data_IF_710830348006
#
_entry.id   IF_710830348006
#
_cell.length_a   1.000
_cell.length_b   1.000
_cell.length_c   1.000
_cell.angle_alpha   90.00
_cell.angle_beta   90.00
_cell.angle_gamma   90.00
#
_symmetry.space_group_name_H-M   'P 1'
#
loop_
_entity.id
_entity.type
_entity.pdbx_description
1 polymer ?
#
# COMPACT_ATOMS: atom_id res chain seq x y z
N UNK A 1 -41.62 7.71 47.87
CA UNK A 1 -41.63 8.87 46.94
C UNK A 1 -40.76 9.24 46.36
N UNK A 2 -40.45 9.16 45.03
CA UNK A 2 -41.79 9.86 44.02
C UNK A 2 -41.03 9.30 42.86
N UNK A 3 -42.30 8.91 41.47
CA UNK A 3 -42.37 8.79 40.06
C UNK A 3 -42.63 9.51 39.07
N UNK A 4 -41.56 10.42 38.55
CA UNK A 4 -41.84 10.85 36.83
C UNK A 4 -40.93 10.08 36.02
N UNK A 5 -41.11 9.75 34.59
CA UNK A 5 -41.96 9.77 33.92
C UNK A 5 -42.58 11.05 32.77
N UNK A 6 -41.29 10.07 31.63
CA UNK A 6 -41.88 10.51 30.12
C UNK A 6 -42.00 11.94 29.32
N UNK A 7 -41.09 12.04 28.25
CA UNK A 7 -42.15 12.23 26.71
C UNK A 7 -41.25 12.59 25.58
N UNK A 8 -41.83 12.37 24.74
CA UNK A 8 -41.03 12.23 22.96
C UNK A 8 -41.82 13.02 21.85
N UNK A 9 -40.93 13.17 21.51
CA UNK A 9 -41.26 13.88 19.80
C UNK A 9 -40.53 13.85 18.87
N UNK A 10 -40.41 13.51 17.97
CA UNK A 10 -41.14 13.31 16.05
C UNK A 10 -40.36 15.00 15.73
N UNK A 11 -39.56 15.09 14.63
CA UNK A 11 -39.82 14.27 13.45
C UNK A 11 -39.57 14.98 12.32
N UNK A 12 -38.49 14.86 11.42
CA UNK A 12 -38.34 15.71 10.33
C UNK A 12 -38.00 14.97 9.23
N UNK A 13 -38.89 14.62 7.82
CA UNK A 13 -38.96 14.01 6.90
C UNK A 13 -38.42 14.99 5.66
N UNK A 14 -37.26 14.55 4.94
CA UNK A 14 -37.07 15.93 3.48
C UNK A 14 -36.96 14.59 2.14
N UNK A 15 -37.86 14.61 1.71
CA UNK A 15 -37.86 13.70 0.20
C UNK A 15 -37.28 15.06 -0.69
N UNK A 16 -35.99 14.67 -1.62
CA UNK A 16 -36.69 15.50 -3.07
C UNK A 16 -36.24 13.94 -4.41
N UNK A 17 -36.81 13.70 -5.44
CA UNK A 17 -36.43 12.53 -6.65
C UNK A 17 -36.52 14.14 -7.57
N UNK A 18 -35.33 14.29 -8.18
CA UNK A 18 -35.47 15.21 -10.04
C UNK A 18 -35.09 13.81 -10.65
N UNK A 19 -36.45 13.60 -11.37
CA UNK A 19 -36.39 13.11 -12.61
C UNK A 19 -36.14 13.96 -13.86
N UNK A 20 -34.94 13.71 -14.63
CA UNK A 20 -35.29 13.93 -15.93
C UNK A 20 -35.21 13.10 -17.21
N UNK A 21 -36.49 13.52 -17.85
CA UNK A 21 -37.25 12.83 -19.05
C UNK A 21 -36.76 13.53 -20.51
N UNK A 22 -35.99 12.97 -21.84
CA UNK A 22 -36.50 12.67 -23.20
C UNK A 22 -35.62 11.42 -23.79
N UNK A 23 -36.52 10.62 -24.34
CA UNK A 23 -37.11 10.80 -25.64
C UNK A 23 -36.52 10.57 -27.29
N UNK A 24 -36.76 9.62 -27.66
CA UNK A 24 -36.57 9.18 -28.80
C UNK A 24 -35.73 9.66 -29.89
N UNK A 25 -34.88 8.59 -30.74
CA UNK A 25 -34.74 9.01 -31.89
C UNK A 25 -34.12 8.01 -32.59
N UNK A 26 -34.38 7.11 -34.05
CA UNK A 26 -34.02 6.20 -34.68
C UNK A 26 -34.19 6.26 -35.99
N UNK A 27 -32.79 6.20 -36.81
CA UNK A 27 -33.38 5.81 -38.01
C UNK A 27 -31.60 5.09 -38.40
N UNK A 28 -31.08 3.97 -39.08
CA UNK A 28 -31.45 3.67 -40.01
C UNK A 28 -30.45 3.96 -41.41
N UNK A 29 -29.81 2.78 -41.51
CA UNK A 29 -28.65 2.71 -42.93
C UNK A 29 -29.08 3.49 -44.39
N UNK A 30 -28.33 3.66 -44.97
CA UNK A 30 -27.97 2.97 -45.93
C UNK A 30 -27.08 2.82 -46.28
N UNK A 31 -26.76 1.46 -46.77
CA UNK A 31 -25.75 0.58 -48.32
C UNK A 31 -25.08 2.03 -49.26
N UNK A 32 -23.64 2.17 -49.46
CA UNK A 32 -23.42 2.83 -50.42
C UNK A 32 -22.40 1.87 -51.66
N UNK A 33 -22.46 1.75 -52.53
CA UNK A 33 -21.87 0.96 -53.35
C UNK A 33 -20.25 1.62 -54.46
N UNK A 34 -19.34 0.51 -54.15
CA UNK A 34 -17.86 0.66 -55.40
C UNK A 34 -18.62 1.70 -56.34
N UNK A 35 -17.32 2.62 -56.40
CA UNK A 35 -16.76 3.04 -57.85
C UNK A 35 -15.76 3.03 -57.74
N UNK A 36 -14.74 2.28 -58.75
CA UNK A 36 -13.39 1.86 -59.04
C UNK A 36 -12.63 3.04 -60.24
N UNK A 37 -11.85 4.17 -59.58
CA UNK A 37 -11.45 5.37 -60.37
C UNK A 37 -10.34 4.82 -60.72
N UNK A 38 -10.22 4.50 -61.56
CA UNK A 38 -8.14 3.88 -62.52
C UNK A 38 -7.80 5.71 -63.14
N UNK A 39 -6.75 5.65 -62.30
CA UNK A 39 -6.00 6.81 -63.01
C UNK A 39 -5.18 6.51 -63.48
N UNK A 40 -4.30 6.76 -64.92
CA UNK A 40 -3.53 6.52 -65.40
C UNK A 40 -2.20 7.16 -65.14
N UNK A 41 -1.52 7.05 -64.41
CA UNK A 41 -0.18 8.19 -63.84
C UNK A 41 1.31 7.26 -63.96
N UNK A 42 1.87 7.42 -65.07
CA UNK A 42 2.93 7.22 -65.25
C UNK A 42 4.32 8.03 -64.34
N UNK A 43 4.37 7.49 -63.61
CA UNK A 43 5.00 8.48 -62.37
C UNK A 43 6.00 7.20 -62.21
N UNK A 44 7.23 7.53 -62.35
CA UNK A 44 9.21 7.16 -62.78
C UNK A 44 8.99 6.63 -60.77
N UNK A 45 9.13 5.77 -60.49
CA UNK A 45 8.83 5.32 -59.02
C UNK A 45 10.54 5.16 -58.71
N UNK A 46 10.76 6.55 -58.07
CA UNK A 46 12.19 6.88 -57.47
C UNK A 46 12.33 6.08 -55.85
N UNK A 47 12.90 4.76 -56.34
CA UNK A 47 13.51 4.20 -55.26
C UNK A 47 14.13 4.91 -54.11
N UNK A 48 13.78 5.53 -53.52
CA UNK A 48 14.57 6.15 -51.90
C UNK A 48 14.91 4.92 -51.21
N UNK A 49 16.08 4.75 -51.59
CA UNK A 49 17.11 3.51 -50.64
C UNK A 49 16.61 3.59 -49.38
N UNK A 50 15.89 2.77 -48.68
CA UNK A 50 15.50 2.73 -47.65
C UNK A 50 17.26 2.76 -46.54
N UNK A 51 17.12 4.05 -45.84
CA UNK A 51 18.36 3.83 -44.96
C UNK A 51 17.58 2.63 -44.07
N UNK A 52 18.80 1.35 -43.92
CA UNK A 52 18.61 1.06 -42.74
C UNK A 52 18.75 1.64 -41.30
N UNK A 53 18.15 2.33 -40.80
CA UNK A 53 17.96 2.87 -39.80
C UNK A 53 18.13 1.61 -39.09
N UNK A 54 19.07 0.86 -37.93
CA UNK A 54 18.82 -0.05 -37.46
C UNK A 54 18.17 0.70 -35.96
N UNK A 55 16.95 -0.16 -36.30
CA UNK A 55 16.33 0.15 -34.82
C UNK A 55 17.29 -0.58 -33.72
N UNK A 56 18.29 0.12 -32.97
CA UNK A 56 18.60 -0.01 -31.95
C UNK A 56 17.63 0.20 -30.99
N UNK A 57 17.26 -1.36 -30.49
CA UNK A 57 16.43 -1.63 -29.50
C UNK A 57 16.70 -0.71 -28.12
N UNK A 58 15.91 0.57 -28.50
CA UNK A 58 16.18 1.76 -27.33
C UNK A 58 15.44 1.27 -25.97
N UNK A 59 16.40 0.85 -25.47
CA UNK A 59 16.43 0.06 -23.81
C UNK A 59 15.32 0.48 -22.91
N UNK A 60 14.23 -0.19 -23.10
CA UNK A 60 13.18 0.64 -21.98
C UNK A 60 13.31 0.25 -20.71
N UNK A 61 14.45 0.10 -20.11
CA UNK A 61 14.61 -0.49 -18.98
C UNK A 61 16.07 0.63 -18.30
N UNK A 62 16.40 1.59 -18.86
CA UNK A 62 16.97 2.98 -17.63
C UNK A 62 15.87 3.74 -17.57
N UNK A 63 14.73 3.63 -17.37
CA UNK A 63 13.32 4.58 -17.03
C UNK A 63 12.99 3.88 -15.94
N UNK A 64 13.44 2.49 -14.72
CA UNK A 64 13.52 2.72 -13.68
C UNK A 64 14.01 3.38 -13.00
N UNK A 65 13.81 4.36 -12.18
CA UNK A 65 14.52 5.16 -11.55
C UNK A 65 15.68 4.37 -10.53
N UNK A 66 17.23 5.37 -10.66
CA UNK A 66 17.56 4.49 -9.15
C UNK A 66 16.89 4.55 -8.19
N UNK A 67 16.00 3.93 -7.70
CA UNK A 67 15.83 3.63 -6.15
C UNK A 67 16.67 3.57 -5.46
N UNK A 68 17.08 4.52 -4.41
CA UNK A 68 18.07 4.16 -3.64
C UNK A 68 17.68 2.43 -3.11
N UNK A 69 18.78 1.80 -3.03
CA UNK A 69 17.83 0.42 -2.62
C UNK A 69 18.49 0.13 -0.76
N UNK A 70 16.98 0.71 -0.19
CA UNK A 70 16.69 0.49 1.30
C UNK A 70 16.39 -0.72 1.60
N UNK A 71 17.33 -1.06 2.13
CA UNK A 71 16.76 -2.50 2.93
C UNK A 71 15.38 -2.22 3.46
N UNK A 72 14.41 -2.63 3.34
CA UNK A 72 13.29 -2.78 4.50
C UNK A 72 14.03 -3.26 5.67
N UNK A 73 13.98 -2.85 7.06
CA UNK A 73 14.30 -2.61 7.90
C UNK A 73 13.15 -2.12 9.44
N UNK A 74 13.30 -2.76 10.29
CA UNK A 74 12.48 -2.63 11.67
C UNK A 74 13.39 -1.78 12.56
N UNK A 75 13.33 -0.65 13.13
CA UNK A 75 14.20 -0.05 14.39
C UNK A 75 13.59 0.43 15.33
N UNK A 76 14.18 0.39 16.57
CA UNK A 76 13.73 0.45 18.07
C UNK A 76 14.25 2.00 18.27
N UNK A 77 15.74 2.10 17.68
CA UNK A 77 16.72 3.53 18.22
C UNK A 77 17.12 4.10 17.17
N UNK A 78 16.85 5.03 16.36
CA UNK A 78 16.61 5.35 15.37
C UNK A 78 18.50 5.65 14.57
N UNK A 79 18.54 4.66 13.79
CA UNK A 79 19.83 4.39 12.86
C UNK A 79 20.62 3.00 13.77
N UNK A 80 19.93 2.07 14.20
CA UNK A 80 20.02 0.97 14.41
C UNK A 80 18.74 0.03 13.94
N UNK A 81 19.72 -0.77 12.98
CA UNK A 81 18.63 -1.77 12.52
C UNK A 81 18.28 -3.36 13.53
N UNK A 82 17.21 -3.22 14.01
CA UNK A 82 16.81 -5.17 14.79
C UNK A 82 17.02 -5.97 13.72
N UNK A 83 17.99 -7.34 13.89
CA UNK A 83 18.28 -8.24 13.51
C UNK A 83 16.73 -9.45 13.51
N UNK A 84 16.48 -9.19 15.00
CA UNK A 84 15.69 -10.41 15.62
C UNK A 84 14.18 -9.91 14.78
N UNK A 85 13.89 -11.30 13.93
CA UNK A 85 12.53 -11.06 13.04
C UNK A 85 11.54 -11.63 13.96
N UNK A 86 10.19 -10.63 14.04
CA UNK A 86 9.24 -10.73 14.85
C UNK A 86 7.78 -11.57 14.01
N UNK A 87 7.54 -11.97 15.45
CA UNK A 87 6.31 -12.83 14.93
C UNK A 87 5.23 -11.63 15.05
N UNK A 88 4.39 -11.77 13.64
CA UNK A 88 3.60 -10.56 13.17
C UNK A 88 1.93 -11.02 13.27
N UNK A 89 1.40 -10.74 14.49
CA UNK A 89 -0.10 -10.98 14.18
C UNK A 89 -1.02 -9.18 13.81
N UNK A 90 -1.61 -9.77 12.39
CA UNK A 90 -2.48 -8.56 12.24
C UNK A 90 -4.04 -8.68 12.54
N UNK A 91 -4.91 -8.02 13.00
CA UNK A 91 -5.77 -7.91 13.88
C UNK A 91 -6.87 -6.39 12.78
N UNK A 92 -8.21 -7.00 12.47
CA UNK A 92 -8.75 -5.99 12.27
C UNK A 92 -10.46 -6.06 12.74
N UNK A 93 -10.43 -4.66 12.99
CA UNK A 93 -11.88 -4.92 13.42
C UNK A 93 -13.48 -5.27 12.75
N UNK A 94 -14.45 -5.94 13.43
CA UNK A 94 -15.81 -6.34 12.65
C UNK A 94 -16.00 -5.63 11.64
N UNK A 95 -15.90 -3.87 11.56
CA UNK A 95 -16.68 -3.03 10.51
C UNK A 95 -15.31 -3.09 9.72
N UNK A 96 -14.15 -2.82 9.68
CA UNK A 96 -13.08 -3.35 8.90
C UNK A 96 -12.43 -1.65 8.43
N UNK A 97 -13.00 -0.89 9.09
CA UNK A 97 -12.26 0.39 9.34
C UNK A 97 -11.09 0.87 9.93
N UNK A 98 -10.80 -0.33 11.40
CA UNK A 98 -9.60 -0.19 12.19
C UNK A 98 -8.49 -1.10 11.83
N UNK A 99 -7.11 -1.36 11.61
CA UNK A 99 -6.28 -2.10 11.38
C UNK A 99 -5.21 -1.77 13.13
N UNK A 100 -4.91 -3.40 13.46
CA UNK A 100 -3.98 -3.02 14.75
C UNK A 100 -2.47 -4.34 13.92
N UNK A 101 -1.44 -3.82 13.87
CA UNK A 101 -0.59 -4.98 13.77
C UNK A 101 0.02 -5.35 15.02
N UNK A 102 0.35 -6.16 15.63
CA UNK A 102 1.10 -6.59 16.64
C UNK A 102 2.19 -7.21 16.75
N UNK A 103 3.30 -6.62 17.17
CA UNK A 103 5.30 -7.14 16.68
C UNK A 103 5.22 -8.24 18.07
N UNK A 104 5.56 -9.15 17.89
CA UNK A 104 6.45 -9.99 19.29
C UNK A 104 7.57 -9.87 18.66
N UNK A 105 8.69 -9.41 19.47
CA UNK A 105 10.06 -9.59 19.24
C UNK A 105 10.81 -10.37 20.44
N UNK A 106 11.11 -11.74 20.67
CA UNK A 106 11.12 -13.08 21.53
C UNK A 106 12.56 -13.20 20.98
N UNK A 107 13.81 -12.04 22.24
CA UNK A 107 15.41 -12.04 22.23
C UNK A 107 15.34 -11.13 21.65
N UNK A 108 14.95 -9.46 21.45
CA UNK A 108 15.75 -8.47 19.95
C UNK A 108 16.95 -8.54 21.24
N UNK A 109 18.08 -8.08 19.64
CA UNK A 109 19.29 -7.81 19.79
C UNK A 109 19.61 -6.56 20.20
N UNK A 110 18.67 -6.07 20.71
CA UNK A 110 18.88 -4.25 21.47
C UNK A 110 19.35 -4.59 22.78
N UNK A 111 18.76 -6.44 23.74
CA UNK A 111 19.35 -6.47 25.13
C UNK A 111 20.71 -7.14 25.03
N UNK A 112 21.57 -7.51 23.88
CA UNK A 112 22.20 -8.29 23.61
C UNK A 112 23.69 -7.02 23.81
N UNK A 113 23.25 -5.87 23.66
CA UNK A 113 24.18 -4.71 23.43
C UNK A 113 24.40 -3.91 24.44
N UNK A 114 25.10 -4.61 25.56
CA UNK A 114 24.71 -4.41 26.95
C UNK A 114 25.23 -3.36 27.91
N UNK A 115 24.55 -1.94 27.20
CA UNK A 115 24.68 -0.26 27.54
C UNK A 115 25.16 0.49 26.72
N UNK A 116 25.23 0.07 25.18
CA UNK A 116 25.82 0.58 24.40
C UNK A 116 24.77 1.14 23.33
N UNK A 117 23.55 0.27 23.54
CA UNK A 117 22.02 0.54 22.56
C UNK A 117 21.68 1.77 23.76
N UNK A 118 21.25 2.83 22.99
CA UNK A 118 19.87 3.64 24.00
C UNK A 118 18.69 3.49 24.02
N UNK A 119 17.99 4.31 25.11
CA UNK A 119 16.41 3.79 24.74
C UNK A 119 15.49 3.86 23.96
N UNK A 120 14.68 3.12 23.96
CA UNK A 120 13.72 2.83 23.06
C UNK A 120 12.94 4.17 22.72
N UNK A 121 13.21 4.63 21.56
CA UNK A 121 12.75 5.85 21.30
C UNK A 121 11.36 5.99 20.52
N UNK A 122 11.01 4.78 19.78
CA UNK A 122 9.62 4.51 19.07
C UNK A 122 10.01 3.00 18.60
N UNK A 123 9.04 2.67 17.57
CA UNK A 123 9.17 1.59 16.73
C UNK A 123 9.05 2.09 15.21
N UNK A 124 10.08 2.31 14.34
CA UNK A 124 10.05 2.40 13.16
C UNK A 124 10.49 1.22 12.26
N UNK A 125 9.34 1.01 10.95
CA UNK A 125 9.26 0.42 10.12
C UNK A 125 9.85 1.16 8.53
N UNK A 126 11.28 0.91 8.22
CA UNK A 126 11.97 1.91 7.45
C UNK A 126 11.77 0.77 5.77
N UNK A 127 11.55 1.89 4.39
CA UNK A 127 11.53 1.09 2.98
C UNK A 127 11.72 2.17 2.66
N UNK A 128 12.03 2.00 1.34
CA UNK A 128 12.05 3.02 -0.36
C UNK A 128 10.41 3.99 -0.13
N UNK A 129 9.95 3.58 0.48
CA UNK A 129 8.11 4.58 -0.09
C UNK A 129 8.45 5.44 1.69
N UNK A 130 9.56 5.61 2.44
CA UNK A 130 9.33 6.03 3.43
C UNK A 130 9.36 5.44 5.18
N UNK A 131 9.43 6.21 5.95
CA UNK A 131 9.28 5.57 7.48
C UNK A 131 7.41 5.71 7.98
N UNK A 132 7.36 4.53 8.41
CA UNK A 132 5.94 4.25 9.39
C UNK A 132 6.58 4.26 10.69
N UNK A 133 5.79 4.57 11.81
CA UNK A 133 6.28 4.75 12.77
C UNK A 133 5.27 4.69 13.84
N UNK A 134 5.11 3.99 15.34
CA UNK A 134 4.10 3.87 16.71
C UNK A 134 5.41 4.58 17.59
N UNK A 135 4.63 4.81 18.65
CA UNK A 135 4.94 5.29 20.19
C UNK A 135 4.60 3.96 21.02
N UNK A 136 3.61 2.99 20.79
CA UNK A 136 3.15 1.59 20.99
C UNK A 136 4.18 1.12 21.50
N UNK A 137 5.13 0.94 21.95
CA UNK A 137 5.97 -0.33 22.44
C UNK A 137 6.12 -0.22 23.99
N UNK A 138 6.69 -1.96 24.31
CA UNK A 138 6.42 -2.68 25.67
C UNK A 138 7.57 -3.57 25.78
N UNK A 139 8.67 -3.58 26.58
CA UNK A 139 9.64 -4.36 27.07
C UNK A 139 8.18 -5.48 28.07
N UNK A 140 9.01 -6.96 27.81
CA UNK A 140 8.24 -7.90 28.83
C UNK A 140 9.36 -8.02 29.73
N UNK A 141 9.39 -8.14 30.96
CA UNK A 141 10.83 -9.14 32.13
C UNK A 141 9.98 -10.19 32.10
N UNK A 142 11.17 -10.97 32.10
CA UNK A 142 10.63 -12.63 32.75
C UNK A 142 11.91 -12.98 33.48
N UNK A 143 11.29 -13.28 35.33
CA UNK A 143 12.24 -13.49 36.26
C UNK A 143 13.86 -11.90 36.46
N UNK A 144 12.99 -11.04 36.31
CA UNK A 144 13.83 -9.76 36.03
C UNK A 144 14.92 -9.40 35.20
N UNK A 145 14.76 -10.53 33.87
CA UNK A 145 15.88 -9.90 32.58
C UNK A 145 14.81 -9.27 31.70
N UNK A 146 15.29 -8.45 30.88
CA UNK A 146 14.31 -8.20 29.13
C UNK A 146 14.33 -9.21 28.76
N UNK A 147 13.03 -9.85 27.96
CA UNK A 147 12.84 -11.17 27.32
C UNK A 147 11.89 -10.77 25.73
N UNK A 148 11.27 -9.92 25.49
CA UNK A 148 10.89 -9.70 24.78
C UNK A 148 10.51 -8.47 24.24
N UNK A 149 9.92 -7.87 23.39
CA UNK A 149 9.36 -6.29 23.17
C UNK A 149 7.93 -6.57 22.34
N UNK A 150 7.27 -5.98 22.59
CA UNK A 150 5.80 -5.93 22.11
C UNK A 150 5.36 -4.58 21.47
N UNK A 151 5.28 -4.18 20.04
CA UNK A 151 5.29 -3.23 19.45
C UNK A 151 3.63 -3.38 18.78
N UNK A 152 3.15 -1.86 18.79
CA UNK A 152 1.93 -2.14 17.97
C UNK A 152 1.73 -0.68 17.17
N UNK A 153 1.45 -1.24 15.49
CA UNK A 153 0.95 -0.19 14.62
C UNK A 153 -0.61 -0.01 14.45
N UNK A 154 -1.21 0.80 14.77
CA UNK A 154 -2.90 0.89 14.42
C UNK A 154 -2.73 1.90 13.32
N UNK A 155 -3.88 1.18 12.49
CA UNK A 155 -3.99 1.76 10.89
C UNK A 155 -5.88 1.98 11.13
N UNK A 156 -5.84 3.33 11.07
CA UNK A 156 -6.90 4.21 10.89
C UNK A 156 -7.91 4.47 9.67
N UNK A 157 -7.40 3.88 8.47
CA UNK A 157 -7.47 4.42 6.72
C UNK A 157 -6.71 2.92 5.97
N UNK A 158 -7.41 2.85 5.09
CA UNK A 158 -6.87 2.12 4.02
C UNK A 158 -6.03 2.45 3.42
N UNK A 159 -5.27 3.96 3.33
CA UNK A 159 -3.93 4.03 3.06
C UNK A 159 -2.80 3.78 3.57
N UNK A 160 -2.79 3.66 5.20
CA UNK A 160 -2.26 3.29 6.25
C UNK A 160 -2.28 1.44 6.07
N UNK A 161 -2.95 1.29 5.77
CA UNK A 161 -3.37 -0.59 5.23
C UNK A 161 -2.73 -1.15 4.39
N UNK A 162 -3.02 -0.16 2.79
CA UNK A 162 -2.32 -0.55 1.93
C UNK A 162 -0.74 -0.53 2.03
N UNK A 163 -0.15 0.68 2.82
CA UNK A 163 1.21 1.46 2.90
C UNK A 163 2.06 0.66 3.74
N UNK A 164 1.45 -0.56 4.58
CA UNK A 164 1.53 -1.49 5.82
C UNK A 164 1.88 -2.70 5.68
N UNK A 165 0.94 -2.94 3.86
CA UNK A 165 0.82 -4.18 3.20
C UNK A 165 2.29 -3.97 2.56
N UNK A 166 2.38 -3.39 2.04
CA UNK A 166 3.81 -3.35 1.08
C UNK A 166 5.14 -3.07 1.84
N UNK A 167 5.03 -2.35 2.95
CA UNK A 167 6.42 -2.87 4.25
C UNK A 167 6.47 -3.81 4.49
N UNK A 168 5.41 -5.01 5.02
CA UNK A 168 5.60 -6.30 5.14
C UNK A 168 5.90 -7.27 4.06
N UNK A 169 5.58 -6.53 2.83
CA UNK A 169 6.16 -7.81 1.40
C UNK A 169 7.15 -7.43 1.13
N UNK A 170 7.98 -6.25 1.13
CA UNK A 170 9.12 -6.06 1.05
C UNK A 170 9.71 -6.74 2.06
N UNK A 171 9.73 -6.82 3.79
CA UNK A 171 10.33 -6.93 4.66
C UNK A 171 10.45 -8.79 5.04
N UNK A 172 9.14 -9.29 4.33
CA UNK A 172 8.95 -10.60 4.22
C UNK A 172 10.43 -11.08 2.98
N UNK A 173 10.21 -10.66 2.13
CA UNK A 173 10.97 -10.91 1.19
C UNK A 173 12.52 -10.60 1.64
N UNK A 174 12.84 -9.80 2.46
CA UNK A 174 14.03 -9.03 2.44
C UNK A 174 14.82 -10.61 3.61
N UNK A 175 13.62 -10.97 4.72
CA UNK A 175 14.44 -11.20 6.06
C UNK A 175 13.39 -12.86 6.15
N UNK A 176 12.82 -13.67 5.01
CA UNK A 176 12.79 -14.92 4.86
C UNK A 176 11.14 -15.19 5.51
N UNK A 177 10.23 -14.23 6.02
CA UNK A 177 9.45 -14.60 6.66
C UNK A 177 8.08 -15.53 6.40
N UNK A 178 7.51 -16.43 6.49
CA UNK A 178 6.78 -16.97 6.25
C UNK A 178 5.69 -16.36 6.51
N UNK A 179 4.45 -16.88 6.28
CA UNK A 179 2.93 -16.42 6.74
C UNK A 179 2.22 -17.23 7.16
N UNK A 180 2.15 -17.91 8.57
CA UNK A 180 1.66 -18.93 8.97
C UNK A 180 0.52 -18.45 9.37
N UNK A 181 -0.81 -18.94 8.37
CA UNK A 181 -1.99 -19.06 8.92
C UNK A 181 -3.02 -19.64 10.02
N UNK A 182 -3.04 -19.41 11.16
CA UNK A 182 -3.53 -20.00 12.38
C UNK A 182 -5.14 -20.07 12.70
#
# INVERSE_FOLDING_TARGET
MATLQSLALSSAVFHSPRQHRSLLGSTAFPTGSIQSASSSFNGASLELRKLKFTQVRSSRQISRAIRMAVKPAIQFIQGTDEQTVPDVRLTKSRDGTNGVATFVFDEPSLFDSSGELGDITGFYMIDEEGVLQSVDVSAKFVNGRPARIEAKYIMRTSREWDRFMRFMERYSDANGLQFVKK
#
